data_IF_760290720672
#
_entry.id   IF_760290720672
#
_cell.length_a   1.000
_cell.length_b   1.000
_cell.length_c   1.000
_cell.angle_alpha   90.00
_cell.angle_beta   90.00
_cell.angle_gamma   90.00
#
_symmetry.space_group_name_H-M   'P 1'
#
loop_
_entity.id
_entity.type
_entity.pdbx_description
1 polymer ?
#
# COMPACT_ATOMS: atom_id res chain seq x y z
N UNK A 1 -14.23 16.52 13.99
CA UNK A 1 -12.51 15.98 13.54
C UNK A 1 -11.77 16.61 12.02
N UNK A 2 -10.85 17.63 13.40
CA UNK A 2 -10.28 18.46 12.48
C UNK A 2 -8.88 17.64 11.05
N UNK A 3 -9.18 18.20 9.79
CA UNK A 3 -8.47 17.61 9.05
C UNK A 3 -6.89 18.08 9.40
N UNK A 4 -6.02 17.35 9.49
CA UNK A 4 -4.76 18.00 9.61
C UNK A 4 -4.00 18.25 8.23
N UNK A 5 -3.82 19.33 8.01
CA UNK A 5 -3.49 20.14 6.71
C UNK A 5 -2.18 19.29 6.55
N UNK A 6 -0.97 19.22 7.26
CA UNK A 6 0.24 18.56 7.65
C UNK A 6 0.56 17.32 6.76
N UNK A 7 -0.88 16.35 6.65
CA UNK A 7 -0.86 15.29 5.96
C UNK A 7 -0.90 15.85 4.38
N UNK A 8 -1.74 16.31 3.98
CA UNK A 8 -1.94 17.18 2.55
C UNK A 8 -0.88 17.66 2.09
N UNK A 9 0.01 18.71 2.53
CA UNK A 9 1.27 19.26 2.39
C UNK A 9 2.29 18.37 1.81
N UNK A 10 2.17 17.48 2.37
CA UNK A 10 3.25 15.97 2.36
C UNK A 10 2.87 15.66 0.93
N UNK A 11 1.79 15.65 0.59
CA UNK A 11 1.37 15.32 -0.99
C UNK A 11 1.36 16.31 -1.73
N UNK A 12 1.22 17.56 -1.45
CA UNK A 12 1.69 18.88 -2.84
C UNK A 12 2.39 20.12 -1.98
N UNK A 13 2.87 20.22 -3.59
CA UNK A 13 3.25 21.44 -3.58
C UNK A 13 2.34 22.35 -4.03
N UNK A 14 2.54 23.72 -3.59
CA UNK A 14 1.42 24.81 -3.35
C UNK A 14 0.36 23.97 -4.34
N UNK A 15 -1.16 24.34 -4.18
CA UNK A 15 -2.43 23.86 -4.71
C UNK A 15 -2.64 25.44 -6.32
N UNK A 16 -3.07 25.17 -7.10
CA UNK A 16 -3.63 26.27 -8.05
C UNK A 16 -5.42 25.70 -8.03
N UNK A 17 -6.29 26.28 -7.14
CA UNK A 17 -7.51 26.22 -7.10
C UNK A 17 -8.50 26.50 -8.34
N UNK A 18 -9.33 25.28 -9.44
CA UNK A 18 -10.41 26.29 -10.25
C UNK A 18 -11.35 25.33 -10.44
N UNK A 19 -12.06 25.90 -9.36
CA UNK A 19 -13.97 26.01 -9.60
C UNK A 19 -14.60 24.84 -10.46
N UNK A 20 -15.29 24.83 -9.39
CA UNK A 20 -16.98 24.28 -9.75
C UNK A 20 -18.09 24.84 -10.75
N UNK A 21 -18.95 24.04 -11.23
CA UNK A 21 -20.19 23.37 -11.10
C UNK A 21 -20.86 22.77 -12.08
N UNK A 22 -21.63 21.23 -11.09
CA UNK A 22 -22.73 20.53 -11.61
C UNK A 22 -22.94 19.57 -10.31
N UNK A 23 -23.78 19.77 -9.72
CA UNK A 23 -24.27 18.92 -8.31
C UNK A 23 -25.58 19.00 -8.26
N UNK A 24 -26.15 17.37 -8.38
CA UNK A 24 -26.23 16.47 -8.27
C UNK A 24 -26.04 15.70 -9.06
N UNK A 25 -24.87 15.04 -9.75
CA UNK A 25 -24.99 14.46 -10.92
C UNK A 25 -26.27 13.26 -11.36
N UNK A 26 -26.73 13.02 -12.56
CA UNK A 26 -27.26 12.19 -13.05
C UNK A 26 -26.85 10.89 -13.18
N UNK A 27 -26.55 9.88 -12.25
CA UNK A 27 -26.71 8.48 -12.32
C UNK A 27 -27.13 7.80 -13.51
N UNK A 28 -27.17 7.88 -14.70
CA UNK A 28 -28.08 7.11 -15.63
C UNK A 28 -27.32 5.92 -16.60
N UNK A 29 -26.10 5.50 -16.04
CA UNK A 29 -25.19 4.13 -16.29
C UNK A 29 -24.84 3.47 -14.95
N UNK A 30 -25.16 2.35 -15.61
CA UNK A 30 -24.39 1.28 -14.50
C UNK A 30 -22.54 1.66 -14.75
N UNK A 31 -22.27 1.97 -13.76
CA UNK A 31 -20.89 1.69 -14.42
C UNK A 31 -20.01 0.57 -14.86
N UNK A 32 -19.57 1.13 -16.23
CA UNK A 32 -18.75 0.56 -16.69
C UNK A 32 -17.66 -0.43 -15.95
N UNK A 33 -17.58 -1.76 -16.62
CA UNK A 33 -16.69 -2.14 -15.68
C UNK A 33 -14.93 -1.44 -15.95
N UNK A 34 -14.40 -0.89 -14.92
CA UNK A 34 -13.42 -0.23 -14.58
C UNK A 34 -11.88 -0.94 -14.68
N UNK A 35 -11.44 -0.25 -16.28
CA UNK A 35 -10.37 -0.61 -16.55
C UNK A 35 -9.43 -0.02 -16.88
N UNK A 36 -9.12 0.14 -15.38
CA UNK A 36 -7.98 0.64 -14.79
C UNK A 36 -6.96 -0.19 -14.22
N UNK A 37 -5.73 0.48 -14.25
CA UNK A 37 -4.57 0.07 -14.07
C UNK A 37 -4.28 -1.45 -13.97
N UNK A 38 -3.95 -2.34 -14.11
CA UNK A 38 -4.24 -4.00 -13.83
C UNK A 38 -3.08 -4.40 -12.38
N UNK A 39 -2.08 -3.19 -11.92
CA UNK A 39 -0.99 -3.08 -11.00
C UNK A 39 -1.64 -2.55 -9.58
N UNK A 40 -1.82 -3.13 -8.83
CA UNK A 40 -2.39 -2.33 -7.96
C UNK A 40 -1.26 -2.49 -6.77
N UNK A 41 -1.02 -2.15 -5.62
CA UNK A 41 0.15 -1.97 -4.47
C UNK A 41 -1.21 -2.04 -3.03
N UNK A 42 -1.55 -2.70 -2.97
CA UNK A 42 -2.48 -3.33 -1.58
C UNK A 42 -1.58 -3.51 0.03
N UNK A 43 -2.30 -2.39 0.63
CA UNK A 43 -1.19 -2.28 2.16
C UNK A 43 -2.09 -2.76 2.85
N UNK A 44 -2.00 -4.51 2.99
CA UNK A 44 -2.68 -5.10 3.22
C UNK A 44 -2.56 -5.11 5.16
N UNK A 45 -1.23 -4.66 5.84
CA UNK A 45 -1.00 -4.53 6.57
C UNK A 45 -0.32 -2.74 7.08
N UNK A 46 -1.03 -1.75 7.82
CA UNK A 46 0.41 -0.73 8.57
C UNK A 46 0.11 -0.92 9.84
N UNK A 47 1.37 -1.44 10.29
CA UNK A 47 1.83 -2.13 12.10
C UNK A 47 1.84 -1.01 12.81
N UNK A 48 1.04 0.21 12.92
CA UNK A 48 1.61 1.12 13.85
C UNK A 48 -0.10 1.84 14.08
N UNK A 49 -0.10 2.89 14.74
CA UNK A 49 -1.32 3.29 15.39
C UNK A 49 -1.74 4.81 14.48
N UNK A 50 -2.67 4.91 14.13
CA UNK A 50 -3.70 5.53 13.08
C UNK A 50 -2.75 7.15 12.44
N UNK A 51 -2.20 7.74 14.06
CA UNK A 51 -1.44 9.11 13.87
C UNK A 51 -0.33 8.94 12.96
N UNK A 52 0.25 7.83 13.12
CA UNK A 52 2.06 7.18 12.64
C UNK A 52 1.38 6.50 11.39
N UNK A 53 0.22 5.78 10.91
CA UNK A 53 -0.24 5.04 9.78
C UNK A 53 -0.77 5.65 8.90
N UNK A 54 -1.13 7.29 9.08
CA UNK A 54 -0.77 8.27 8.34
C UNK A 54 -0.08 8.23 7.52
N UNK A 55 1.76 8.36 8.42
CA UNK A 55 2.71 8.70 7.36
C UNK A 55 2.93 7.70 6.96
N UNK A 56 3.17 6.66 6.84
CA UNK A 56 3.34 5.62 6.15
C UNK A 56 2.50 5.29 4.97
N UNK A 57 1.28 5.44 5.04
CA UNK A 57 0.22 5.79 3.67
C UNK A 57 1.02 6.61 2.87
N UNK A 58 1.07 7.45 3.73
CA UNK A 58 1.83 8.48 2.20
C UNK A 58 2.94 8.02 1.25
N UNK A 59 3.79 7.25 2.17
CA UNK A 59 5.17 6.47 1.95
C UNK A 59 4.59 5.49 0.72
N UNK A 60 3.77 4.67 0.97
CA UNK A 60 3.13 3.57 0.20
C UNK A 60 2.81 4.45 -1.48
N UNK A 61 1.53 5.76 -0.95
CA UNK A 61 1.34 6.25 -2.29
C UNK A 61 2.67 7.13 -3.28
N UNK A 62 3.97 7.65 -2.59
CA UNK A 62 4.61 7.49 -2.96
C UNK A 62 5.28 6.50 -3.79
N UNK A 63 5.62 5.30 -2.81
CA UNK A 63 6.29 4.11 -3.68
C UNK A 63 5.05 3.42 -4.70
N UNK A 64 3.71 3.68 -4.62
CA UNK A 64 3.01 3.58 -6.10
C UNK A 64 3.47 4.57 -6.99
N UNK A 65 3.78 5.55 -7.15
CA UNK A 65 3.91 6.44 -8.53
C UNK A 65 5.09 5.86 -8.88
N UNK A 66 6.63 5.74 -7.86
CA UNK A 66 7.27 5.35 -8.89
C UNK A 66 7.66 3.59 -9.42
N UNK A 67 6.01 2.80 -8.88
CA UNK A 67 6.21 1.71 -9.71
C UNK A 67 4.75 1.43 -10.67
N UNK A 68 4.21 2.99 -10.83
CA UNK A 68 3.35 3.10 -11.76
C UNK A 68 2.11 2.27 -11.63
N UNK A 69 1.51 2.07 -9.81
CA UNK A 69 0.79 0.86 -9.57
C UNK A 69 -0.38 2.15 -9.00
N UNK A 70 -1.64 1.56 -8.76
CA UNK A 70 -2.65 2.50 -8.66
C UNK A 70 -2.92 1.91 -6.57
N UNK A 71 -3.19 2.31 -5.85
CA UNK A 71 -3.24 1.94 -4.28
C UNK A 71 -4.74 2.16 -4.30
N UNK A 72 -4.49 0.59 -3.25
CA UNK A 72 -5.96 -0.07 -2.62
C UNK A 72 -5.92 0.56 -1.22
N UNK A 73 -7.16 1.31 -1.09
CA UNK A 73 -6.79 1.69 0.09
C UNK A 73 -7.31 0.83 0.99
N UNK A 74 -6.58 1.36 2.26
CA UNK A 74 -6.99 0.50 3.37
C UNK A 74 -7.81 0.52 4.45
N UNK A 75 -8.31 -0.07 4.67
CA UNK A 75 -9.71 -0.39 5.99
C UNK A 75 -9.40 0.94 7.33
N UNK A 76 -9.62 0.87 8.24
CA UNK A 76 -9.74 1.85 9.00
C UNK A 76 -10.40 1.37 10.19
N UNK A 77 -9.93 1.79 11.26
CA UNK A 77 -10.67 1.60 13.08
C UNK A 77 -10.36 1.17 13.71
N UNK A 78 -10.07 1.37 15.20
CA UNK A 78 -9.59 1.26 16.36
C UNK A 78 -8.05 1.49 16.50
N UNK A 79 -8.01 3.12 16.18
CA UNK A 79 -6.97 3.74 15.55
C UNK A 79 -5.65 2.58 15.15
N UNK A 80 -6.46 2.29 14.23
CA UNK A 80 -5.52 1.58 13.25
C UNK A 80 -6.16 1.54 11.61
N UNK A 81 -5.19 1.24 10.25
CA UNK A 81 -5.25 1.01 9.49
C UNK A 81 -4.47 -0.33 8.52
N UNK A 82 -5.50 -0.53 7.56
CA UNK A 82 -5.28 -2.34 7.38
C UNK A 82 -6.51 -2.84 6.43
N UNK A 83 -6.03 -3.77 5.58
CA UNK A 83 -7.28 -4.57 5.00
C UNK A 83 -8.38 -4.88 6.10
N UNK A 84 -8.00 -5.22 7.53
CA UNK A 84 -8.53 -6.25 8.23
C UNK A 84 -9.50 -5.39 9.05
N UNK A 85 -9.58 -4.06 9.08
CA UNK A 85 -10.33 -3.10 9.84
C UNK A 85 -11.88 -3.22 9.50
N UNK A 86 -12.32 -2.61 10.08
CA UNK A 86 -14.00 -2.89 10.06
C UNK A 86 -14.60 -1.37 9.28
N UNK A 87 -14.27 -0.28 9.15
CA UNK A 87 -14.96 0.71 8.56
C UNK A 87 -14.00 0.94 6.96
N UNK A 88 -14.38 1.53 6.39
CA UNK A 88 -13.94 2.14 4.97
C UNK A 88 -13.07 3.45 5.36
N UNK A 89 -12.24 3.23 4.49
CA UNK A 89 -11.01 4.60 4.19
C UNK A 89 -11.70 6.14 4.09
N UNK A 90 -13.05 6.01 3.75
CA UNK A 90 -13.79 7.50 3.33
C UNK A 90 -14.95 7.30 4.74
N UNK A 91 -14.68 6.66 5.92
CA UNK A 91 -15.81 7.20 6.88
C UNK A 91 -14.55 8.27 7.40
N UNK A 92 -13.41 7.86 7.51
CA UNK A 92 -12.33 9.16 8.07
C UNK A 92 -11.39 10.28 7.30
N UNK A 93 -11.78 9.63 6.11
CA UNK A 93 -10.45 10.42 5.49
C UNK A 93 -11.53 10.82 3.80
N UNK A 94 -10.75 11.78 3.56
CA UNK A 94 -11.64 12.41 2.07
C UNK A 94 -10.92 12.08 0.83
N UNK A 95 -11.08 11.14 0.27
CA UNK A 95 -10.74 10.28 -1.19
C UNK A 95 -10.48 11.51 -1.82
N UNK A 96 -11.67 12.03 -2.49
CA UNK A 96 -11.57 13.11 -3.28
C UNK A 96 -10.11 14.08 -3.24
N UNK A 97 -10.20 14.78 -2.08
CA UNK A 97 -8.82 14.87 -1.55
C UNK A 97 -7.37 14.43 -1.85
N UNK A 98 -7.08 13.23 -1.80
CA UNK A 98 -6.48 12.10 -2.17
C UNK A 98 -5.87 12.02 -3.38
N UNK A 99 -6.83 12.11 -4.42
CA UNK A 99 -7.16 12.01 -5.72
C UNK A 99 -6.63 13.32 -6.91
N UNK A 100 -7.05 14.52 -5.69
CA UNK A 100 -6.73 15.86 -6.03
C UNK A 100 -5.05 15.96 -5.97
N UNK A 101 -4.64 15.54 -4.72
CA UNK A 101 -3.05 15.39 -4.49
C UNK A 101 -2.42 14.71 -5.45
N UNK A 102 -3.02 13.94 -6.72
CA UNK A 102 -2.48 12.92 -7.43
C UNK A 102 -2.34 11.97 -7.10
N UNK A 103 -2.48 10.79 -6.11
CA UNK A 103 -2.45 9.80 -5.97
C UNK A 103 -3.75 8.90 -6.49
N UNK A 104 -3.11 7.54 -7.67
CA UNK A 104 -3.86 7.15 -7.81
C UNK A 104 -4.42 6.05 -7.10
N UNK A 105 -5.55 5.86 -6.41
CA UNK A 105 -6.45 5.02 -5.37
C UNK A 105 -7.91 4.76 -5.93
N UNK A 106 -7.92 3.53 -5.28
CA UNK A 106 -9.09 2.71 -5.17
C UNK A 106 -10.08 2.30 -4.00
N UNK A 107 -10.93 2.23 -3.95
CA UNK A 107 -11.31 1.29 -2.82
C UNK A 107 -11.73 0.01 -2.41
N UNK A 108 -11.31 -0.38 -1.67
CA UNK A 108 -10.99 -1.92 -1.17
C UNK A 108 -12.31 -2.99 -1.33
N UNK A 109 -13.46 -2.07 -1.67
CA UNK A 109 -14.91 -2.95 -1.99
C UNK A 109 -14.44 -3.23 -3.82
N UNK A 110 -14.34 -1.75 -4.49
CA UNK A 110 -14.19 -1.66 -5.85
C UNK A 110 -13.11 -2.43 -6.38
N UNK A 111 -11.84 -2.67 -5.58
CA UNK A 111 -10.99 -3.95 -5.65
C UNK A 111 -11.13 -4.58 -5.51
N UNK A 112 -12.06 -5.48 -4.84
CA UNK A 112 -13.04 -6.62 -4.59
C UNK A 112 -13.65 -7.19 -5.75
N UNK A 113 -14.44 -6.12 -6.14
CA UNK A 113 -15.35 -6.45 -7.05
C UNK A 113 -14.62 -6.98 -8.65
N UNK A 114 -13.53 -6.89 -8.76
CA UNK A 114 -12.10 -7.05 -9.81
C UNK A 114 -12.71 -8.35 -10.17
N UNK A 115 -13.64 -9.28 -10.67
CA UNK A 115 -14.38 -10.79 -10.68
C UNK A 115 -12.93 -11.73 -11.09
N UNK A 116 -11.61 -11.31 -11.64
CA UNK A 116 -10.38 -12.17 -11.82
C UNK A 116 -9.34 -12.75 -11.08
N UNK A 117 -9.07 -13.58 -10.82
CA UNK A 117 -7.65 -13.95 -10.52
C UNK A 117 -6.99 -13.07 -11.12
N UNK A 118 -5.95 -12.23 -9.27
CA UNK A 118 -4.78 -11.58 -9.97
C UNK A 118 -3.36 -12.21 -9.52
N UNK A 119 -2.50 -12.49 -10.24
CA UNK A 119 -1.28 -12.43 -9.59
C UNK A 119 -0.63 -11.65 -8.26
N UNK A 120 -0.37 -12.32 -7.48
CA UNK A 120 0.17 -11.66 -6.47
C UNK A 120 1.53 -11.37 -5.69
N UNK A 121 2.28 -10.70 -5.19
CA UNK A 121 3.70 -10.76 -4.64
C UNK A 121 3.50 -10.52 -2.99
N UNK A 122 4.22 -10.73 -2.30
CA UNK A 122 4.23 -10.20 -0.78
C UNK A 122 5.33 -9.66 -0.79
N UNK A 123 4.96 -8.08 -0.37
CA UNK A 123 6.19 -7.29 -0.05
C UNK A 123 6.04 -6.92 1.25
N UNK A 124 7.13 -7.36 2.65
CA UNK A 124 7.25 -7.34 3.88
C UNK A 124 8.76 -5.97 4.24
N UNK A 125 8.11 -5.19 4.38
CA UNK A 125 8.98 -4.05 4.67
C UNK A 125 9.15 -3.93 6.83
N UNK A 126 10.17 -4.54 7.44
CA UNK A 126 9.91 -5.05 8.73
C UNK A 126 11.35 -4.35 9.00
N UNK A 127 11.11 -4.00 10.45
CA UNK A 127 12.64 -3.39 11.30
C UNK A 127 13.18 -4.48 12.09
N UNK A 128 12.41 -5.63 11.85
CA UNK A 128 12.71 -6.82 12.72
C UNK A 128 12.95 -7.60 11.42
N UNK A 129 13.78 -8.91 11.23
CA UNK A 129 13.55 -10.03 10.74
C UNK A 129 12.35 -10.96 11.37
N UNK A 130 11.98 -11.59 10.53
CA UNK A 130 11.16 -13.13 11.17
C UNK A 130 11.67 -13.77 12.07
N UNK A 131 11.30 -14.45 13.06
CA UNK A 131 11.95 -15.42 13.89
C UNK A 131 11.79 -16.80 12.90
N UNK A 132 10.88 -16.83 11.99
CA UNK A 132 10.80 -17.85 11.33
C UNK A 132 11.79 -17.96 9.66
N UNK A 133 12.42 -16.87 9.72
CA UNK A 133 13.41 -17.11 8.65
C UNK A 133 14.42 -17.38 9.00
N UNK A 134 14.69 -18.50 8.58
CA UNK A 134 15.98 -19.25 8.37
C UNK A 134 17.00 -19.16 7.31
N UNK A 135 16.70 -18.50 6.23
CA UNK A 135 17.86 -18.32 4.95
C UNK A 135 18.84 -17.07 5.51
N UNK A 136 20.06 -16.99 5.01
CA UNK A 136 20.61 -16.02 4.89
C UNK A 136 20.75 -15.19 4.13
N UNK A 137 19.99 -13.44 4.61
CA UNK A 137 20.08 -12.54 3.95
C UNK A 137 21.18 -12.23 2.99
N UNK A 138 20.26 -11.67 2.11
CA UNK A 138 21.19 -11.03 1.02
C UNK A 138 21.13 -10.28 1.59
N UNK A 139 22.34 -9.15 2.04
CA UNK A 139 22.75 -7.52 1.80
C UNK A 139 23.03 -6.79 0.63
N UNK A 140 22.19 -5.97 0.78
CA UNK A 140 22.19 -4.41 -0.30
C UNK A 140 21.99 -3.04 0.39
N UNK A 141 23.43 -2.57 -0.13
CA UNK A 141 23.40 -1.12 0.74
C UNK A 141 22.22 -1.06 2.45
N UNK A 142 23.24 -2.28 3.08
CA UNK A 142 22.84 -2.32 4.87
C UNK A 142 20.98 -2.64 4.80
N UNK A 143 20.38 -3.42 3.96
CA UNK A 143 19.36 -3.84 3.82
C UNK A 143 19.54 -5.09 3.62
N UNK A 144 19.04 -5.80 4.10
CA UNK A 144 18.78 -7.29 4.25
C UNK A 144 17.60 -7.91 3.92
N UNK A 145 17.76 -8.88 2.29
CA UNK A 145 16.71 -9.07 1.77
C UNK A 145 16.45 -10.63 2.29
N UNK A 146 15.30 -10.67 2.07
CA UNK A 146 15.11 -12.40 2.38
C UNK A 146 14.21 -12.52 1.14
N UNK A 147 14.44 -13.85 0.53
CA UNK A 147 12.93 -14.32 -0.47
C UNK A 147 12.72 -15.97 0.05
N UNK A 148 11.29 -16.11 0.60
CA UNK A 148 10.56 -17.24 0.83
C UNK A 148 9.55 -17.34 0.17
N UNK A 149 10.07 -18.74 -0.75
CA UNK A 149 9.09 -18.79 -1.55
C UNK A 149 7.29 -19.56 -0.61
N UNK A 150 6.64 -19.34 -1.44
CA UNK A 150 5.33 -19.88 -1.04
C UNK A 150 5.01 -19.29 0.62
N UNK A 151 5.49 -18.63 0.79
CA UNK A 151 5.40 -18.04 2.23
C UNK A 151 4.30 -16.59 2.26
N UNK A 152 3.25 -17.28 2.88
CA UNK A 152 2.37 -16.47 2.87
C UNK A 152 1.89 -15.81 4.40
N UNK A 153 2.29 -16.55 5.10
CA UNK A 153 2.77 -16.28 6.93
C UNK A 153 2.50 -14.98 7.70
N UNK A 154 2.77 -14.09 6.75
CA UNK A 154 3.08 -12.78 7.14
C UNK A 154 1.67 -12.24 6.82
N UNK A 155 0.97 -12.17 6.14
CA UNK A 155 -0.28 -11.82 5.88
C UNK A 155 -1.45 -11.93 7.24
N UNK A 156 -2.30 -11.28 7.24
CA UNK A 156 -3.10 -10.92 8.25
C UNK A 156 -3.86 -11.80 7.96
N UNK A 157 -4.98 -12.76 9.07
CA UNK A 157 -5.49 -14.07 9.16
C UNK A 157 -6.78 -13.69 8.03
N UNK A 158 -7.32 -12.03 8.07
CA UNK A 158 -8.98 -11.75 7.57
C UNK A 158 -8.31 -12.28 6.20
N UNK A 159 -7.33 -12.10 5.09
CA UNK A 159 -7.16 -11.96 4.24
C UNK A 159 -7.41 -13.63 3.09
N UNK A 160 -7.03 -13.99 3.99
CA UNK A 160 -7.18 -15.66 3.45
C UNK A 160 -8.61 -15.68 3.27
N UNK A 161 -9.50 -15.01 3.86
CA UNK A 161 -11.11 -15.32 3.95
C UNK A 161 -11.47 -13.98 2.95
N UNK A 162 -11.28 -13.34 2.56
CA UNK A 162 -11.68 -11.87 1.71
C UNK A 162 -10.96 -11.64 0.99
N UNK A 163 -10.07 -12.52 0.11
CA UNK A 163 -8.76 -12.18 -0.78
C UNK A 163 -8.69 -13.50 -1.82
N UNK A 164 -9.72 -14.15 -1.90
CA UNK A 164 -9.37 -15.66 -2.46
C UNK A 164 -9.15 -15.28 -3.88
N UNK A 165 -9.06 -14.60 -4.37
CA UNK A 165 -8.65 -14.15 -5.98
C UNK A 165 -7.37 -13.96 -6.06
N UNK A 166 -6.53 -13.84 -5.46
CA UNK A 166 -5.52 -13.61 -5.16
C UNK A 166 -4.36 -14.83 -5.24
N UNK A 167 -3.50 -14.82 -6.28
CA UNK A 167 -2.54 -15.58 -6.57
C UNK A 167 -1.16 -15.67 -5.89
N UNK A 168 -0.44 -16.08 -4.74
CA UNK A 168 0.23 -15.94 -4.96
C UNK A 168 1.45 -16.85 -5.26
N UNK A 169 0.97 -17.76 -6.27
CA UNK A 169 2.03 -18.92 -6.88
C UNK A 169 2.90 -17.81 -8.09
N UNK A 170 4.07 -18.34 -7.98
CA UNK A 170 4.80 -17.78 -8.78
C UNK A 170 5.92 -16.92 -8.63
N UNK A 171 6.12 -16.03 -7.40
CA UNK A 171 6.50 -14.96 -6.48
C UNK A 171 6.90 -15.40 -5.20
N UNK A 172 8.04 -15.29 -5.02
CA UNK A 172 8.83 -15.52 -3.78
C UNK A 172 7.86 -14.48 -2.90
N UNK A 173 8.12 -14.94 -1.94
CA UNK A 173 7.79 -13.37 -1.13
C UNK A 173 8.80 -12.38 -0.22
N UNK A 174 8.86 -11.10 -0.39
CA UNK A 174 10.32 -10.30 -0.30
C UNK A 174 10.37 -9.61 0.99
N UNK A 175 11.14 -9.73 1.68
CA UNK A 175 11.40 -9.46 2.59
C UNK A 175 12.23 -8.51 3.28
N UNK A 176 12.30 -7.54 3.23
CA UNK A 176 13.34 -6.24 3.33
C UNK A 176 12.57 -5.72 4.35
N UNK A 177 14.14 -6.07 5.42
CA UNK A 177 15.09 -5.55 6.47
C UNK A 177 16.14 -4.82 6.46
N UNK A 178 15.72 -2.87 6.62
CA UNK A 178 16.89 -2.01 7.02
C UNK A 178 17.52 -2.16 8.19
N UNK A 179 18.49 -2.58 8.31
CA UNK A 179 19.39 -2.86 9.38
C UNK A 179 20.22 -1.36 10.05
N UNK A 180 19.80 -1.04 11.21
CA UNK A 180 20.20 0.34 11.89
C UNK A 180 20.26 1.27 11.06
N UNK A 181 19.17 2.31 10.41
CA UNK A 181 19.63 2.72 9.39
C UNK A 181 18.49 4.20 10.21
N UNK A 182 19.52 5.46 10.16
CA UNK A 182 19.13 6.91 10.71
C UNK A 182 18.52 7.66 9.52
N UNK A 183 18.16 7.44 8.48
CA UNK A 183 18.51 8.21 7.24
C UNK A 183 17.20 7.63 6.04
N UNK A 184 16.23 8.95 5.27
CA UNK A 184 15.55 8.37 4.71
C UNK A 184 16.40 7.43 3.51
N UNK A 185 16.14 6.23 3.19
CA UNK A 185 16.39 4.73 2.66
C UNK A 185 15.47 4.47 0.68
N UNK A 186 14.94 5.51 1.06
CA UNK A 186 13.68 5.59 -0.29
C UNK A 186 14.23 5.26 -1.24
N UNK A 187 15.59 5.15 -2.06
CA UNK A 187 16.14 4.86 -3.46
C UNK A 187 16.48 3.84 -3.48
N UNK A 188 17.44 3.39 -2.01
CA UNK A 188 17.99 2.13 -1.73
C UNK A 188 16.57 0.50 -1.86
N UNK A 189 15.67 1.21 -1.31
CA UNK A 189 14.67 0.43 -0.98
C UNK A 189 13.60 0.48 -2.53
N UNK A 190 13.86 1.33 -3.54
CA UNK A 190 13.03 1.47 -4.21
C UNK A 190 13.66 0.67 -5.24
N UNK A 191 15.31 0.33 -5.69
CA UNK A 191 16.24 -0.72 -6.09
C UNK A 191 15.73 -2.19 -6.17
N UNK A 192 15.94 -1.89 -4.75
CA UNK A 192 15.63 -3.08 -4.19
C UNK A 192 14.39 -4.12 -4.92
N UNK A 193 13.26 -3.11 -4.16
CA UNK A 193 11.78 -3.49 -4.62
C UNK A 193 11.75 -3.46 -6.60
N UNK A 194 12.42 -2.86 -6.70
CA UNK A 194 12.41 -2.89 -8.64
C UNK A 194 13.43 -4.22 -8.93
N UNK A 195 14.18 -4.77 -8.56
CA UNK A 195 15.13 -5.75 -8.56
C UNK A 195 14.38 -7.04 -8.43
N UNK A 196 13.62 -6.95 -7.36
CA UNK A 196 13.15 -8.59 -6.49
C UNK A 196 11.77 -8.59 -7.13
N UNK A 197 10.88 -7.78 -7.06
CA UNK A 197 9.42 -7.33 -8.20
C UNK A 197 9.47 -8.45 -8.97
N UNK A 198 8.51 -9.68 -8.82
CA UNK A 198 8.82 -10.33 -10.31
C UNK A 198 7.66 -9.49 -10.99
N UNK A 199 6.59 -8.43 -10.84
CA UNK A 199 5.61 -7.88 -11.83
C UNK A 199 4.45 -8.44 -11.59
N UNK A 200 4.00 -8.74 -10.26
CA UNK A 200 2.56 -9.12 -10.14
C UNK A 200 1.64 -8.17 -10.30
N UNK A 201 0.50 -8.64 -10.66
CA UNK A 201 -0.46 -7.52 -11.01
C UNK A 201 -0.97 -7.17 -9.36
N UNK A 202 -0.92 -7.49 -8.52
CA UNK A 202 -0.95 -7.26 -7.07
C UNK A 202 0.34 -7.29 -5.83
N UNK A 203 1.14 -5.95 -5.91
CA UNK A 203 1.83 -6.03 -4.60
C UNK A 203 1.22 -5.92 -3.34
N UNK A 204 1.28 -7.25 -2.46
CA UNK A 204 0.39 -7.22 -1.42
C UNK A 204 1.82 -6.61 -0.26
N UNK A 205 1.80 -5.42 0.10
CA UNK A 205 2.44 -4.71 1.73
C UNK A 205 2.02 -4.64 2.87
N UNK A 206 3.28 -5.28 3.17
CA UNK A 206 2.95 -5.42 4.73
C UNK A 206 4.39 -4.66 5.31
N UNK A 207 3.19 -3.40 6.15
CA UNK A 207 4.27 -1.97 6.23
C UNK A 207 4.31 -2.38 8.04
N UNK A 208 5.94 -2.75 8.20
CA UNK A 208 5.88 -2.17 9.64
C UNK A 208 7.62 -1.66 9.93
N UNK A 209 7.85 -0.67 9.12
CA UNK A 209 8.93 0.26 9.59
C UNK A 209 8.58 1.69 10.39
N UNK A 210 9.27 1.71 12.08
CA UNK A 210 9.21 2.68 12.66
C UNK A 210 9.85 3.83 12.17
N UNK A 211 10.49 4.29 10.96
CA UNK A 211 10.54 4.98 10.70
C UNK A 211 10.30 5.59 8.71
N UNK A 212 9.78 6.94 8.83
CA UNK A 212 9.69 6.87 7.13
C UNK A 212 11.05 6.72 6.24
N UNK A 213 10.84 6.38 5.70
CA UNK A 213 11.99 5.73 4.87
C UNK A 213 11.80 7.25 3.75
N UNK A 214 10.94 8.11 3.61
CA UNK A 214 11.08 9.30 2.80
C UNK A 214 11.36 10.49 3.44
N UNK A 215 11.95 11.51 2.67
CA UNK A 215 12.59 12.68 3.71
C UNK A 215 11.33 13.55 4.11
#
# INVERSE_FOLDING_TARGET
PVIDRTFLNQLCGPIRDSRSNQWPPLITQIPEPFDGPNRFLFPARISEQESKARSHLVQIIQLSKELNRTVVLPKVGKSRMGACQPLDFDTYYDVEKLRLAGADVINLEDFQRGSSRQSAQILTLAWKASPNMTSTPIVIDKINVHLVQNDVSSLPECLGNHFGTLDFRGFDAVYLNPSKLKKPIFKELLGIVQTYQGEPDVLVVNYDLRYPIFP
#
